data_IF_183577752899
#
_entry.id   IF_183577752899
#
_cell.length_a   1.000
_cell.length_b   1.000
_cell.length_c   1.000
_cell.angle_alpha   90.00
_cell.angle_beta   90.00
_cell.angle_gamma   90.00
#
_symmetry.space_group_name_H-M   'P 1'
#
loop_
_entity.id
_entity.type
_entity.pdbx_description
1 polymer ?
#
# COMPACT_ATOMS: atom_id res chain seq x y z
N UNK A 1 11.22 12.93 15.44
CA UNK A 1 10.46 13.51 14.65
C UNK A 1 9.63 13.91 14.58
N UNK A 2 9.39 15.01 13.31
CA UNK A 2 8.78 16.27 13.06
C UNK A 2 7.49 16.23 12.88
N UNK A 3 6.63 17.29 13.27
CA UNK A 3 5.55 17.61 13.25
C UNK A 3 5.36 17.34 11.47
N UNK A 4 3.65 16.23 11.57
CA UNK A 4 3.52 16.08 9.78
C UNK A 4 2.25 17.42 9.45
N UNK A 5 2.69 18.09 8.41
CA UNK A 5 1.54 18.99 7.42
C UNK A 5 0.92 18.14 6.61
N UNK A 6 -0.45 18.13 6.57
CA UNK A 6 -1.08 17.92 5.62
C UNK A 6 -1.92 18.86 4.74
N UNK A 7 -1.52 19.61 3.33
CA UNK A 7 -1.75 20.84 2.77
C UNK A 7 -2.50 20.69 1.54
N UNK A 8 -3.51 20.26 1.56
CA UNK A 8 -4.82 20.68 0.76
C UNK A 8 -4.52 22.06 -0.09
N UNK A 9 -4.66 22.24 -1.34
CA UNK A 9 -4.45 22.70 -2.35
C UNK A 9 -6.18 22.78 -3.36
N UNK A 10 -6.97 23.87 -2.80
CA UNK A 10 -8.02 23.51 -4.02
C UNK A 10 -8.49 24.72 -4.79
N UNK A 11 -8.70 24.70 -5.71
CA UNK A 11 -8.99 25.54 -6.93
C UNK A 11 -10.81 25.54 -6.93
N UNK A 12 -11.21 26.43 -6.29
CA UNK A 12 -12.19 26.52 -6.34
C UNK A 12 -13.41 27.20 -7.60
N UNK A 13 -14.55 27.01 -7.86
CA UNK A 13 -15.18 27.28 -9.38
C UNK A 13 -15.50 28.62 -8.37
N UNK A 14 -15.96 29.75 -9.48
CA UNK A 14 -16.00 31.08 -9.82
C UNK A 14 -16.98 31.30 -9.11
N UNK A 15 -16.88 32.00 -8.14
CA UNK A 15 -17.42 32.78 -6.79
C UNK A 15 -17.66 32.14 -5.98
N UNK A 16 -17.11 30.82 -5.91
CA UNK A 16 -17.44 29.80 -4.70
C UNK A 16 -16.65 29.47 -3.60
N UNK A 17 -15.34 30.45 -3.45
CA UNK A 17 -14.68 30.09 -2.31
C UNK A 17 -14.81 30.29 -0.75
N UNK A 18 -15.72 31.07 -1.11
CA UNK A 18 -16.29 31.36 0.51
C UNK A 18 -17.51 30.38 0.87
N UNK A 19 -18.43 29.78 0.09
CA UNK A 19 -18.82 28.80 0.25
C UNK A 19 -18.31 27.47 0.32
N UNK A 20 -17.38 27.47 -0.47
CA UNK A 20 -16.16 25.98 -0.31
C UNK A 20 -15.85 26.30 1.39
N UNK A 21 -14.99 26.82 1.92
CA UNK A 21 -14.52 27.68 3.03
C UNK A 21 -15.94 27.29 4.51
N UNK A 22 -16.95 27.62 3.96
CA UNK A 22 -18.02 27.50 4.75
C UNK A 22 -18.13 26.02 5.35
N UNK A 23 -18.42 25.57 3.83
CA UNK A 23 -18.84 23.36 4.02
C UNK A 23 -17.67 22.96 4.39
N UNK A 24 -16.22 23.23 4.14
CA UNK A 24 -15.38 22.83 4.50
C UNK A 24 -15.04 23.03 5.89
N UNK A 25 -15.28 23.80 7.06
CA UNK A 25 -15.39 24.10 8.19
C UNK A 25 -16.25 23.76 9.24
N UNK A 26 -17.65 23.47 8.27
CA UNK A 26 -18.89 22.88 9.03
C UNK A 26 -18.61 21.82 9.18
N UNK A 27 -18.09 20.81 7.58
CA UNK A 27 -18.50 19.70 7.58
C UNK A 27 -17.34 18.65 7.36
N UNK A 28 -15.98 19.03 6.80
CA UNK A 28 -15.14 18.12 7.04
C UNK A 28 -14.12 18.20 7.94
N UNK A 29 -14.00 19.79 8.71
CA UNK A 29 -12.93 20.36 9.42
C UNK A 29 -13.33 19.11 10.70
N UNK A 30 -14.42 18.96 11.76
CA UNK A 30 -14.77 18.29 12.79
C UNK A 30 -14.43 16.92 12.50
N UNK A 31 -15.03 16.32 11.49
CA UNK A 31 -14.27 14.45 11.22
C UNK A 31 -12.40 14.71 11.41
N UNK A 32 -11.95 15.56 10.74
CA UNK A 32 -10.64 16.00 9.97
C UNK A 32 -9.71 15.62 12.15
N UNK A 33 -10.84 16.89 12.77
CA UNK A 33 -10.00 16.91 14.40
C UNK A 33 -10.42 15.85 14.94
N UNK A 34 -11.75 15.13 15.20
CA UNK A 34 -11.88 13.73 15.36
C UNK A 34 -10.79 12.73 14.84
N UNK A 35 -10.31 12.93 14.44
CA UNK A 35 -9.24 12.02 13.46
C UNK A 35 -7.65 12.53 14.25
N UNK A 36 -7.63 13.55 14.41
CA UNK A 36 -6.51 14.29 15.52
C UNK A 36 -5.59 15.21 14.44
N UNK A 37 -6.23 15.36 13.56
CA UNK A 37 -5.70 16.72 12.76
C UNK A 37 -6.16 18.16 13.60
N UNK A 38 -4.71 18.85 13.75
CA UNK A 38 -5.01 20.18 14.40
C UNK A 38 -5.19 20.99 13.08
N UNK A 39 -5.73 22.13 12.67
CA UNK A 39 -5.95 22.85 11.89
C UNK A 39 -5.91 24.43 12.08
N UNK A 40 -4.43 24.36 10.74
CA UNK A 40 -3.16 25.41 11.55
C UNK A 40 -3.52 26.79 10.84
N UNK A 41 -3.57 26.91 9.15
CA UNK A 41 -4.52 28.16 8.62
C UNK A 41 -5.18 27.13 7.26
N UNK A 42 -6.04 28.69 6.73
CA UNK A 42 -6.65 28.40 5.75
C UNK A 42 -6.35 29.74 5.07
N UNK A 43 -6.16 29.48 3.78
CA UNK A 43 -5.40 30.55 2.90
C UNK A 43 -6.28 31.14 1.98
N UNK A 44 -6.65 32.11 0.90
CA UNK A 44 -7.49 32.35 -0.03
C UNK A 44 -5.88 33.35 -0.88
N UNK A 45 -6.35 32.83 -2.21
CA UNK A 45 -4.98 33.31 -2.82
C UNK A 45 -5.98 33.34 -4.50
N UNK A 46 -5.60 34.86 -4.83
CA UNK A 46 -5.06 35.87 -4.28
C UNK A 46 -6.17 36.41 -3.30
N UNK A 47 -6.17 37.02 -2.54
CA UNK A 47 -6.62 37.60 -1.68
C UNK A 47 -7.99 38.84 -1.33
N UNK A 48 -8.76 38.22 -2.24
CA UNK A 48 -10.07 38.61 -2.75
C UNK A 48 -11.05 37.77 -3.41
N UNK A 49 -12.15 38.04 -2.58
CA UNK A 49 -13.35 37.49 -2.96
C UNK A 49 -13.82 37.93 -4.05
N UNK A 50 -13.66 37.12 -4.99
CA UNK A 50 -14.28 37.43 -6.75
C UNK A 50 -15.35 36.55 -6.87
N UNK A 51 -16.54 37.54 -7.19
CA UNK A 51 -17.79 36.40 -7.76
C UNK A 51 -17.90 35.90 -8.52
N UNK A 52 -16.96 36.26 -9.90
CA UNK A 52 -17.24 35.61 -10.93
C UNK A 52 -15.89 34.89 -11.53
N UNK A 53 -14.72 34.66 -10.59
CA UNK A 53 -13.70 34.57 -10.95
C UNK A 53 -13.01 33.31 -10.15
N UNK A 54 -12.50 32.45 -10.10
CA UNK A 54 -11.57 31.35 -9.14
C UNK A 54 -10.66 31.65 -8.22
N UNK A 55 -10.65 31.11 -7.16
CA UNK A 55 -9.74 31.04 -6.54
C UNK A 55 -9.11 29.78 -5.63
N UNK A 56 -7.88 29.55 -5.48
CA UNK A 56 -6.86 28.85 -4.39
C UNK A 56 -7.15 28.97 -3.05
N UNK A 57 -7.84 27.97 -2.16
CA UNK A 57 -7.47 27.73 -1.00
C UNK A 57 -6.77 26.75 -0.51
N UNK A 58 -5.62 27.36 0.15
CA UNK A 58 -4.70 26.58 0.65
C UNK A 58 -5.25 26.21 2.15
N UNK A 59 -5.51 25.03 2.64
CA UNK A 59 -5.81 24.42 4.34
C UNK A 59 -4.15 23.36 4.08
N UNK A 60 -4.36 24.41 5.44
CA UNK A 60 -3.02 23.21 6.46
C UNK A 60 -3.73 22.83 7.69
N UNK A 61 -3.01 21.64 7.45
CA UNK A 61 -3.28 20.74 8.67
C UNK A 61 -2.24 19.94 9.53
N UNK A 62 -1.86 19.88 10.97
CA UNK A 62 -0.58 19.58 11.98
C UNK A 62 -1.27 18.40 12.51
N UNK A 63 -0.33 17.17 12.52
CA UNK A 63 -0.20 16.01 13.65
C UNK A 63 1.38 15.97 14.13
N UNK A 64 1.22 15.53 15.13
CA UNK A 64 2.38 15.48 15.80
C UNK A 64 3.63 14.66 15.58
N UNK A 65 3.02 13.50 14.68
CA UNK A 65 3.84 12.80 14.15
C UNK A 65 3.53 12.15 12.64
N UNK A 66 4.35 11.07 12.00
CA UNK A 66 4.32 10.37 11.26
C UNK A 66 3.16 8.94 11.70
N UNK A 67 3.41 8.57 13.21
CA UNK A 67 2.48 7.82 14.09
C UNK A 67 1.13 8.00 13.57
N UNK A 68 1.10 9.51 14.42
CA UNK A 68 -0.41 10.24 14.27
C UNK A 68 -0.93 10.55 13.17
N UNK A 69 0.06 10.81 12.18
CA UNK A 69 -0.60 10.95 10.65
C UNK A 69 -1.16 8.82 10.33
N UNK A 70 -0.45 8.02 10.38
CA UNK A 70 -1.40 7.08 10.40
C UNK A 70 -2.36 6.21 11.16
N UNK A 71 -2.32 6.94 12.52
CA UNK A 71 -3.43 6.66 13.03
C UNK A 71 -4.46 6.98 12.71
N UNK A 72 -4.84 8.64 11.50
CA UNK A 72 -5.52 9.62 11.14
C UNK A 72 -5.88 8.49 9.84
N UNK A 73 -5.11 8.20 9.09
CA UNK A 73 -5.48 7.79 7.66
C UNK A 73 -6.31 5.93 7.72
N UNK A 74 -5.58 5.40 8.59
CA UNK A 74 -6.38 4.03 8.99
C UNK A 74 -7.83 4.39 9.75
N UNK A 75 -7.87 5.33 10.43
CA UNK A 75 -9.57 5.98 10.67
C UNK A 75 -10.01 6.04 9.59
N UNK A 76 -9.54 7.05 8.67
CA UNK A 76 -10.45 7.44 7.44
C UNK A 76 -10.49 7.06 6.23
N UNK A 77 -9.70 5.83 6.09
CA UNK A 77 -9.76 4.64 5.15
C UNK A 77 -11.06 4.05 4.92
N UNK A 78 -11.58 3.46 5.97
CA UNK A 78 -12.60 2.47 5.67
C UNK A 78 -13.81 3.47 6.00
N UNK A 79 -13.77 4.76 6.11
CA UNK A 79 -14.92 5.68 6.60
C UNK A 79 -15.27 6.39 5.37
N UNK A 80 -16.28 5.98 4.80
CA UNK A 80 -17.25 6.16 3.36
C UNK A 80 -17.64 7.98 3.48
N UNK A 81 -17.81 8.19 4.63
CA UNK A 81 -18.17 9.62 4.59
C UNK A 81 -17.18 10.88 4.50
N UNK A 82 -16.15 10.04 4.41
CA UNK A 82 -14.51 11.10 4.11
C UNK A 82 -14.71 11.74 2.18
N UNK A 83 -15.01 10.35 2.12
CA UNK A 83 -14.69 10.37 0.23
C UNK A 83 -16.50 11.04 -0.10
N UNK A 84 -17.89 10.88 0.33
CA UNK A 84 -18.89 11.01 -0.03
C UNK A 84 -18.82 12.98 0.55
N UNK A 85 -18.37 13.16 1.56
CA UNK A 85 -18.35 14.58 1.84
C UNK A 85 -17.62 15.09 0.66
N UNK A 86 -16.44 15.00 0.10
CA UNK A 86 -15.43 15.57 -1.14
C UNK A 86 -16.57 15.28 -2.77
N UNK A 87 -16.77 14.54 -2.60
CA UNK A 87 -18.10 14.11 -3.90
C UNK A 87 -19.32 15.43 -3.96
N UNK A 88 -19.78 15.64 -2.18
CA UNK A 88 -20.57 16.43 -2.11
C UNK A 88 -20.54 18.14 -2.54
N UNK A 89 -19.24 18.21 -2.51
CA UNK A 89 -18.75 19.46 -2.64
C UNK A 89 -18.08 19.98 -4.13
N UNK A 90 -18.24 18.88 -4.29
CA UNK A 90 -17.62 18.76 -5.82
C UNK A 90 -17.77 20.07 -7.29
N UNK A 91 -19.22 20.38 -7.19
CA UNK A 91 -19.98 21.54 -7.65
C UNK A 91 -19.27 22.92 -7.68
N UNK A 92 -18.44 22.96 -6.27
CA UNK A 92 -17.71 24.13 -5.45
C UNK A 92 -15.81 23.79 -6.07
N UNK A 93 -15.38 23.18 -7.03
CA UNK A 93 -14.21 22.92 -6.78
C UNK A 93 -14.01 22.52 -8.25
N UNK A 94 -13.18 22.79 -8.95
CA UNK A 94 -12.25 22.72 -10.30
C UNK A 94 -11.42 21.87 -10.27
N UNK A 95 -10.10 21.80 -9.05
CA UNK A 95 -9.33 20.88 -9.25
C UNK A 95 -8.91 20.80 -7.57
N UNK A 96 -8.23 20.05 -7.00
CA UNK A 96 -7.95 19.46 -6.11
C UNK A 96 -6.47 18.81 -5.47
N UNK A 97 -5.56 19.28 -4.69
CA UNK A 97 -4.40 18.41 -4.16
C UNK A 97 -4.24 18.19 -3.14
N UNK A 98 -3.60 16.97 -2.47
CA UNK A 98 -3.38 17.30 -0.99
C UNK A 98 -1.84 16.60 -1.29
N UNK A 99 -1.00 16.83 -0.71
CA UNK A 99 0.58 17.06 -0.12
C UNK A 99 0.82 16.56 1.45
N UNK A 100 1.72 16.14 1.73
CA UNK A 100 2.00 16.06 2.63
C UNK A 100 3.83 16.65 3.28
N UNK A 101 4.10 17.26 3.75
CA UNK A 101 5.47 18.15 4.56
C UNK A 101 5.71 17.63 5.68
N UNK A 102 7.29 18.18 5.78
CA UNK A 102 7.78 18.82 7.22
C UNK A 102 8.30 19.57 7.28
N UNK A 103 9.04 19.98 8.73
CA UNK A 103 9.60 21.37 8.65
C UNK A 103 10.85 21.27 7.78
N UNK A 104 11.29 22.13 7.03
CA UNK A 104 12.46 22.27 6.48
C UNK A 104 13.63 21.74 7.24
N UNK A 105 13.99 22.05 8.43
CA UNK A 105 15.10 21.72 9.56
C UNK A 105 15.05 20.21 10.09
N UNK A 106 13.46 19.64 9.62
CA UNK A 106 13.33 18.33 10.16
C UNK A 106 13.60 16.89 8.81
N UNK A 107 13.81 17.64 7.61
CA UNK A 107 14.17 16.75 6.26
C UNK A 107 15.10 15.90 6.63
N UNK A 108 16.38 16.18 7.16
CA UNK A 108 17.50 15.74 7.16
C UNK A 108 17.73 14.69 8.50
N UNK A 109 16.92 14.58 9.38
CA UNK A 109 16.49 14.02 10.43
C UNK A 109 15.34 12.89 10.26
N UNK A 110 14.41 13.07 9.16
CA UNK A 110 13.73 12.19 8.34
C UNK A 110 13.88 10.84 7.24
N UNK A 111 14.77 11.74 6.47
CA UNK A 111 15.45 10.87 5.16
C UNK A 111 16.92 10.48 5.48
N UNK A 112 16.59 9.11 5.64
CA UNK A 112 17.76 8.92 5.30
C UNK A 112 18.50 9.06 3.68
N UNK A 113 20.17 8.58 3.76
CA UNK A 113 20.47 8.74 2.41
C UNK A 113 19.97 7.87 1.54
N UNK A 114 19.53 8.23 0.34
CA UNK A 114 19.01 7.23 -0.77
C UNK A 114 20.33 6.58 -0.87
N UNK A 115 19.84 5.06 -1.39
CA UNK A 115 21.34 4.25 -1.62
C UNK A 115 21.30 3.76 -3.32
N UNK A 116 22.04 3.80 -3.73
CA UNK A 116 22.00 2.74 -4.79
C UNK A 116 21.35 1.55 -5.05
N UNK A 117 20.63 1.28 -5.84
CA UNK A 117 20.34 -0.71 -5.46
C UNK A 117 20.92 -0.35 -6.87
N UNK A 118 21.63 -2.14 -6.60
CA UNK A 118 21.91 -3.12 -7.95
C UNK A 118 21.00 -3.42 -8.94
N UNK A 119 21.20 -3.90 -9.81
CA UNK A 119 20.40 -4.33 -11.10
C UNK A 119 19.62 -5.65 -11.11
N UNK A 120 18.24 -5.72 -11.20
CA UNK A 120 17.40 -6.77 -10.67
C UNK A 120 18.39 -8.10 -11.40
N UNK A 121 17.90 -9.22 -11.21
CA UNK A 121 18.51 -10.11 -11.18
C UNK A 121 18.09 -10.92 -13.30
N UNK A 122 19.22 -11.53 -13.56
CA UNK A 122 18.80 -11.25 -15.08
C UNK A 122 17.63 -12.40 -15.70
N UNK A 123 17.45 -12.96 -14.80
CA UNK A 123 16.83 -14.17 -14.79
C UNK A 123 15.24 -13.90 -14.06
N UNK A 124 14.11 -14.32 -15.12
CA UNK A 124 13.20 -13.89 -14.82
C UNK A 124 12.50 -15.53 -14.23
N UNK A 125 11.56 -15.50 -12.84
CA UNK A 125 11.29 -16.30 -12.51
C UNK A 125 9.56 -16.45 -12.56
N UNK A 126 8.54 -17.58 -12.44
CA UNK A 126 7.44 -17.72 -11.61
C UNK A 126 7.10 -18.13 -10.66
N UNK A 127 6.17 -16.64 -10.09
CA UNK A 127 6.03 -16.81 -9.22
C UNK A 127 4.51 -17.01 -8.51
N UNK A 128 3.73 -17.84 -7.19
CA UNK A 128 3.05 -18.10 -6.84
C UNK A 128 2.47 -17.39 -5.56
N UNK A 129 1.69 -16.90 -5.12
CA UNK A 129 1.40 -16.40 -4.23
C UNK A 129 -0.24 -17.07 -3.47
N UNK A 130 -0.38 -17.35 -2.73
CA UNK A 130 -1.68 -17.78 -2.07
C UNK A 130 -1.86 -17.35 -0.63
N UNK A 131 -3.03 -16.40 -0.38
CA UNK A 131 -3.52 -16.44 1.36
C UNK A 131 -4.40 -16.95 1.24
N UNK A 132 -4.90 -18.10 2.10
CA UNK A 132 -5.94 -18.81 2.93
C UNK A 132 -6.42 -18.65 4.32
N UNK A 133 -7.50 -18.26 4.39
CA UNK A 133 -8.53 -18.38 5.18
C UNK A 133 -8.58 -20.19 5.73
N UNK A 134 -8.49 -20.54 7.02
CA UNK A 134 -9.04 -21.66 7.34
C UNK A 134 -9.62 -21.91 8.90
N UNK A 135 -10.07 -22.48 8.37
CA UNK A 135 -11.22 -23.29 9.67
C UNK A 135 -10.05 -23.31 11.37
N UNK A 136 -9.94 -23.24 12.50
CA UNK A 136 -9.22 -22.82 13.11
C UNK A 136 -8.88 -24.15 13.88
N UNK A 137 -10.14 -25.44 13.65
CA UNK A 137 -9.83 -26.72 14.43
C UNK A 137 -8.62 -27.39 13.29
N UNK A 138 -8.66 -26.53 11.87
CA UNK A 138 -7.80 -27.52 11.09
C UNK A 138 -7.17 -27.05 10.56
N UNK A 139 -6.29 -26.17 11.26
CA UNK A 139 -5.34 -25.31 10.44
C UNK A 139 -4.27 -25.72 10.32
N UNK A 140 -3.29 -26.55 11.93
CA UNK A 140 -2.24 -27.54 11.71
C UNK A 140 -2.43 -28.69 10.86
N UNK A 141 -3.40 -28.65 10.03
CA UNK A 141 -3.55 -30.39 9.85
C UNK A 141 -3.16 -29.57 8.45
N UNK A 142 -4.20 -28.89 7.59
CA UNK A 142 -3.86 -27.75 6.42
C UNK A 142 -2.74 -27.59 6.20
N UNK A 143 -2.10 -26.49 7.03
CA UNK A 143 -0.72 -26.02 7.19
C UNK A 143 0.26 -27.22 6.42
N UNK A 144 0.38 -28.61 7.34
CA UNK A 144 0.99 -29.48 7.00
C UNK A 144 0.95 -29.97 5.26
N UNK A 145 -0.50 -30.06 5.06
CA UNK A 145 -0.84 -30.85 3.49
C UNK A 145 -0.46 -29.71 2.82
N UNK A 146 -0.66 -28.07 2.77
CA UNK A 146 -0.03 -27.26 1.89
C UNK A 146 1.87 -27.52 1.96
N UNK A 147 2.54 -27.51 3.06
CA UNK A 147 3.85 -27.73 2.88
C UNK A 147 3.88 -28.73 2.06
N UNK A 148 3.62 -29.89 2.41
CA UNK A 148 4.12 -31.24 1.73
C UNK A 148 3.35 -30.96 -0.11
N UNK A 149 2.42 -30.37 -0.55
CA UNK A 149 2.79 -29.71 -1.78
C UNK A 149 3.42 -29.18 -2.38
N UNK A 150 3.68 -28.04 -0.72
CA UNK A 150 4.43 -27.42 -1.50
C UNK A 150 6.01 -27.61 -1.91
N UNK A 151 6.23 -28.58 -1.52
CA UNK A 151 7.44 -29.49 -1.22
C UNK A 151 7.48 -30.75 -2.48
N UNK A 152 5.85 -30.84 -2.85
CA UNK A 152 6.60 -31.44 -4.81
C UNK A 152 5.61 -30.98 -5.88
N UNK A 153 5.59 -29.92 -5.38
CA UNK A 153 5.19 -28.39 -6.83
C UNK A 153 6.65 -28.87 -7.84
N UNK A 154 7.73 -28.55 -7.38
CA UNK A 154 8.66 -28.46 -7.99
C UNK A 154 9.44 -26.93 -8.33
N UNK A 155 9.22 -26.19 -7.02
CA UNK A 155 9.26 -25.40 -6.58
C UNK A 155 10.88 -24.56 -6.56
N UNK A 156 11.68 -23.82 -6.85
CA UNK A 156 13.30 -23.74 -6.41
C UNK A 156 12.80 -23.51 -5.17
N UNK A 157 11.84 -22.26 -4.67
CA UNK A 157 11.99 -21.93 -3.33
C UNK A 157 10.73 -22.21 -2.90
N UNK A 158 10.03 -21.99 -1.87
CA UNK A 158 8.85 -21.91 -1.14
C UNK A 158 9.18 -21.48 0.51
N UNK A 159 7.85 -20.86 0.64
CA UNK A 159 7.59 -21.14 1.73
C UNK A 159 6.16 -20.38 2.31
N UNK A 160 5.50 -21.41 3.30
CA UNK A 160 4.30 -21.64 3.71
C UNK A 160 4.05 -22.06 4.84
N UNK A 161 3.95 -20.51 5.96
CA UNK A 161 3.77 -20.57 7.03
C UNK A 161 2.53 -19.82 7.42
N UNK A 162 1.98 -20.24 8.81
CA UNK A 162 0.74 -19.24 9.48
C UNK A 162 1.18 -17.70 9.47
N UNK A 163 0.60 -16.68 9.09
CA UNK A 163 0.44 -15.40 9.32
C UNK A 163 0.70 -14.76 10.68
N UNK A 164 1.57 -13.83 10.25
CA UNK A 164 2.00 -12.67 11.65
C UNK A 164 0.78 -11.87 12.22
N UNK A 165 0.57 -11.43 13.15
CA UNK A 165 -0.33 -10.54 13.93
C UNK A 165 0.26 -8.95 13.24
N UNK A 166 -0.83 -8.34 12.19
CA UNK A 166 -1.02 -6.98 12.03
C UNK A 166 -1.16 -7.55 10.37
N UNK A 167 -1.10 -8.32 9.60
CA UNK A 167 -1.98 -9.07 8.36
C UNK A 167 -3.03 -8.52 8.48
N UNK A 168 -3.26 -7.70 7.30
CA UNK A 168 -5.02 -7.44 6.60
C UNK A 168 -5.53 -8.25 5.45
N UNK A 169 -6.31 -8.54 5.39
CA UNK A 169 -6.94 -9.69 4.33
C UNK A 169 -5.82 -10.65 4.08
N UNK A 170 -4.96 -11.06 4.79
CA UNK A 170 -3.90 -11.69 4.55
C UNK A 170 -4.38 -13.32 4.54
N UNK A 171 -4.98 -14.15 4.57
CA UNK A 171 -4.99 -15.09 5.05
C UNK A 171 -4.69 -15.96 6.66
N UNK A 172 -4.85 -16.80 7.31
CA UNK A 172 -3.92 -17.38 8.11
C UNK A 172 -3.06 -18.54 7.53
N UNK A 173 -2.72 -19.03 6.59
CA UNK A 173 -1.98 -19.06 6.12
C UNK A 173 -1.12 -18.44 4.63
N UNK A 174 -0.09 -18.46 4.77
CA UNK A 174 0.80 -17.40 3.42
C UNK A 174 1.60 -18.78 2.25
N UNK A 175 1.36 -18.63 1.41
CA UNK A 175 2.12 -19.55 0.77
C UNK A 175 2.59 -18.66 -0.20
N UNK A 176 3.61 -18.86 -0.55
CA UNK A 176 5.01 -18.21 -1.75
C UNK A 176 5.63 -19.74 -2.55
N UNK A 177 5.78 -19.32 -3.76
CA UNK A 177 6.45 -20.37 -4.40
C UNK A 177 7.08 -19.80 -5.71
N UNK A 178 8.09 -20.66 -5.86
CA UNK A 178 9.19 -19.43 -7.02
C UNK A 178 9.51 -20.74 -7.54
N UNK A 179 9.27 -20.69 -9.47
CA UNK A 179 10.10 -21.37 -9.75
C UNK A 179 10.60 -20.90 -11.10
N UNK A 180 11.71 -21.35 -11.61
CA UNK A 180 12.76 -20.94 -12.48
C UNK A 180 12.13 -21.40 -13.89
N UNK A 181 11.76 -22.32 -14.15
CA UNK A 181 10.24 -22.50 -15.43
C UNK A 181 9.49 -22.20 -15.22
N UNK A 182 8.75 -21.91 -16.35
CA UNK A 182 7.38 -21.35 -16.83
C UNK A 182 6.76 -23.03 -16.72
N UNK A 183 7.43 -23.90 -17.24
CA UNK A 183 6.35 -25.39 -17.70
C UNK A 183 6.23 -26.10 -16.00
N UNK A 184 7.47 -25.66 -15.07
CA UNK A 184 7.38 -26.34 -14.01
C UNK A 184 6.09 -25.44 -13.05
N UNK A 185 5.79 -24.19 -13.49
CA UNK A 185 4.92 -23.63 -12.38
C UNK A 185 3.53 -23.87 -13.31
N UNK A 186 3.51 -24.25 -14.66
CA UNK A 186 2.04 -24.72 -15.25
C UNK A 186 2.10 -26.18 -15.04
N UNK A 187 3.02 -27.02 -14.75
CA UNK A 187 2.20 -28.30 -14.56
C UNK A 187 2.59 -28.21 -12.61
N UNK A 188 2.87 -27.63 -12.18
CA UNK A 188 2.56 -27.65 -10.70
C UNK A 188 0.99 -27.91 -10.30
N UNK A 189 0.97 -29.16 -9.15
CA UNK A 189 -0.45 -29.65 -8.71
C UNK A 189 -1.14 -28.90 -7.68
N UNK A 190 -0.19 -27.98 -6.73
CA UNK A 190 -0.16 -27.39 -5.83
C UNK A 190 -1.95 -27.00 -5.32
N UNK A 191 -2.46 -26.38 -6.05
CA UNK A 191 -3.97 -25.66 -5.98
C UNK A 191 -4.51 -26.57 -6.18
N UNK A 192 -4.44 -27.99 -6.33
CA UNK A 192 -5.36 -29.15 -5.44
C UNK A 192 -5.27 -29.49 -4.44
N UNK A 193 -4.71 -29.18 -3.34
CA UNK A 193 -4.56 -28.78 -2.25
C UNK A 193 -5.42 -27.84 -1.32
N UNK A 194 -5.51 -26.86 -2.46
CA UNK A 194 -6.79 -25.90 -1.81
C UNK A 194 -8.04 -26.07 -2.29
N UNK A 195 -8.70 -27.83 -2.27
CA UNK A 195 -10.01 -28.05 -2.28
C UNK A 195 -10.40 -28.79 -1.28
N UNK A 196 -9.46 -28.09 -0.32
CA UNK A 196 -9.81 -28.73 1.49
C UNK A 196 -11.00 -28.13 1.93
N UNK A 197 -12.08 -28.94 2.46
CA UNK A 197 -13.43 -28.56 3.08
C UNK A 197 -13.04 -27.52 4.12
N UNK A 198 -11.91 -27.39 4.82
CA UNK A 198 -11.25 -26.56 5.63
C UNK A 198 -11.08 -25.13 5.16
N UNK A 199 -10.13 -24.98 4.22
CA UNK A 199 -10.11 -23.93 3.33
C UNK A 199 -11.55 -23.60 3.31
N UNK A 200 -11.87 -21.41 3.38
CA UNK A 200 -12.98 -21.65 3.54
C UNK A 200 -12.78 -20.17 2.27
N UNK A 201 -11.63 -19.79 1.88
CA UNK A 201 -11.36 -18.66 1.22
C UNK A 201 -9.96 -18.82 1.01
N UNK A 202 -9.26 -18.07 -0.64
CA UNK A 202 -8.13 -17.78 -1.21
C UNK A 202 -7.94 -16.68 -1.88
N UNK A 203 -7.48 -15.99 -1.52
CA UNK A 203 -6.75 -14.82 -2.32
C UNK A 203 -5.47 -15.25 -2.79
N UNK A 204 -4.90 -15.04 -4.10
CA UNK A 204 -4.02 -15.13 -4.61
C UNK A 204 -3.62 -14.62 -6.00
N UNK A 205 -2.48 -14.98 -6.55
CA UNK A 205 -1.80 -14.15 -7.77
C UNK A 205 -0.81 -15.21 -8.57
N UNK A 206 -0.67 -15.40 -9.52
CA UNK A 206 0.92 -16.15 -10.28
C UNK A 206 1.22 -14.84 -11.12
N UNK A 207 2.33 -14.84 -11.32
CA UNK A 207 3.14 -13.34 -11.64
C UNK A 207 4.28 -13.86 -12.02
N UNK A 208 4.93 -12.87 -13.19
CA UNK A 208 6.85 -13.06 -13.28
C UNK A 208 7.47 -12.08 -13.13
N UNK A 209 8.44 -12.10 -12.51
CA UNK A 209 9.49 -10.77 -11.98
C UNK A 209 10.85 -11.79 -11.85
N UNK A 210 11.92 -10.32 -11.64
CA UNK A 210 13.13 -10.60 -10.98
C UNK A 210 13.60 -9.90 -9.72
N UNK A 211 13.59 -10.81 -8.72
CA UNK A 211 13.77 -10.17 -7.45
C UNK A 211 15.29 -9.53 -7.40
N UNK A 212 15.36 -8.24 -6.60
CA UNK A 212 16.66 -7.37 -6.14
C UNK A 212 17.03 -7.56 -4.83
N UNK A 213 18.24 -8.21 -4.54
CA UNK A 213 18.52 -8.46 -3.27
C UNK A 213 19.68 -7.49 -2.76
N UNK A 214 19.56 -7.15 -1.86
CA UNK A 214 20.73 -6.02 -0.86
C UNK A 214 21.22 -6.76 0.23
N UNK A 215 20.37 -7.53 0.72
CA UNK A 215 20.58 -8.55 1.99
C UNK A 215 19.72 -9.16 2.56
N UNK A 216 20.03 -10.12 3.66
CA UNK A 216 19.14 -10.99 3.68
C UNK A 216 17.88 -11.00 4.82
N UNK A 217 16.72 -11.36 4.41
CA UNK A 217 15.64 -10.90 5.47
C UNK A 217 14.82 -12.22 6.07
N UNK A 218 14.45 -12.13 7.30
CA UNK A 218 13.84 -13.02 7.84
C UNK A 218 12.01 -13.15 8.11
N UNK A 219 11.46 -12.14 7.21
CA UNK A 219 10.18 -11.78 7.31
C UNK A 219 10.10 -11.80 5.85
N UNK A 220 9.02 -12.58 5.27
CA UNK A 220 8.51 -12.47 3.66
C UNK A 220 7.10 -11.47 3.67
N UNK A 221 7.01 -10.88 2.89
CA UNK A 221 6.15 -9.69 2.92
C UNK A 221 5.59 -10.09 1.60
N UNK A 222 3.75 -10.22 1.57
CA UNK A 222 3.21 -9.65 0.08
C UNK A 222 1.98 -8.80 0.13
N UNK A 223 1.85 -8.01 -0.77
CA UNK A 223 1.43 -7.13 -0.92
C UNK A 223 -0.12 -7.35 -2.24
N UNK A 224 -0.90 -7.55 -2.55
CA UNK A 224 -1.80 -7.95 -3.19
C UNK A 224 -2.77 -6.40 -3.23
N UNK A 225 -2.35 -6.35 -4.29
CA UNK A 225 -3.50 -4.92 -4.51
C UNK A 225 -4.06 -4.49 -6.45
N UNK A 226 -4.89 -3.45 -6.07
CA UNK A 226 -5.80 -3.85 -7.43
C UNK A 226 -5.77 -2.54 -8.29
N UNK A 227 -4.72 -1.66 -9.09
CA UNK A 227 -4.97 -0.67 -9.86
C UNK A 227 -6.68 -0.74 -10.26
N UNK A 228 -6.82 0.48 -10.43
CA UNK A 228 -8.50 0.70 -10.87
C UNK A 228 -8.42 0.63 -12.37
N UNK A 229 -9.05 -0.18 -13.27
CA UNK A 229 -9.28 0.09 -14.74
C UNK A 229 -9.02 1.17 -15.26
N UNK A 230 -9.44 2.01 -14.89
CA UNK A 230 -9.49 3.34 -15.51
C UNK A 230 -8.48 4.54 -15.42
N UNK A 231 -7.23 3.85 -14.99
CA UNK A 231 -5.99 4.68 -14.70
C UNK A 231 -4.91 4.27 -15.91
N UNK A 232 -5.20 5.53 -16.12
CA UNK A 232 -3.92 5.84 -17.54
C UNK A 232 -2.46 5.02 -17.20
N UNK A 233 -2.17 4.70 -18.09
CA UNK A 233 -0.87 3.91 -18.29
C UNK A 233 0.47 4.96 -17.78
N UNK A 234 0.57 6.21 -18.17
CA UNK A 234 1.55 6.83 -17.27
C UNK A 234 1.30 7.17 -15.77
N UNK A 235 0.16 7.17 -15.24
CA UNK A 235 0.01 7.19 -14.19
C UNK A 235 0.07 5.60 -13.41
N UNK A 236 0.12 4.43 -14.36
CA UNK A 236 0.16 3.25 -13.26
C UNK A 236 1.62 3.28 -13.50
N UNK A 237 3.01 3.44 -14.34
CA UNK A 237 4.20 3.43 -14.49
C UNK A 237 4.82 4.44 -13.12
N UNK A 238 3.73 5.70 -13.02
CA UNK A 238 4.68 6.51 -11.86
C UNK A 238 4.45 6.00 -10.53
N UNK A 239 3.22 5.18 -10.42
CA UNK A 239 2.74 4.52 -9.49
C UNK A 239 4.10 3.13 -9.03
N UNK A 240 3.93 2.52 -10.34
CA UNK A 240 5.11 1.43 -10.25
C UNK A 240 6.52 1.83 -9.83
N UNK A 241 7.01 2.82 -10.46
CA UNK A 241 8.08 3.80 -10.02
C UNK A 241 8.31 3.88 -9.05
N UNK A 242 7.17 4.63 -7.70
CA UNK A 242 7.61 5.05 -6.67
C UNK A 242 7.07 4.29 -5.35
N UNK A 243 6.56 2.88 -6.05
CA UNK A 243 7.05 1.58 -5.21
C UNK A 243 8.07 1.05 -5.00
N UNK A 244 8.73 1.35 -6.81
CA UNK A 244 9.99 0.51 -6.79
C UNK A 244 11.17 1.25 -5.89
N UNK A 245 11.31 2.15 -5.84
CA UNK A 245 12.41 3.20 -5.14
C UNK A 245 11.95 3.06 -3.50
N UNK A 246 10.84 2.04 -3.22
CA UNK A 246 10.83 2.66 -1.60
C UNK A 246 12.34 1.90 -1.16
N UNK A 247 13.03 0.56 -1.50
CA UNK A 247 13.96 0.02 -0.79
C UNK A 247 15.56 0.67 -1.06
N UNK A 248 15.48 2.06 -1.69
CA UNK A 248 16.66 3.12 -1.57
C UNK A 248 16.68 4.00 -0.37
N UNK A 249 15.45 4.26 0.27
CA UNK A 249 15.51 5.14 1.63
C UNK A 249 15.14 3.44 2.61
N UNK A 250 14.21 2.53 2.39
CA UNK A 250 13.73 1.72 3.98
C UNK A 250 15.17 0.29 3.94
N UNK A 251 16.55 1.07 4.55
CA UNK A 251 17.23 -0.49 4.53
C UNK A 251 16.80 -1.67 4.95
N UNK A 252 15.98 -1.98 5.91
CA UNK A 252 15.14 -3.20 6.83
C UNK A 252 14.70 -3.85 5.62
N UNK A 253 14.53 -3.65 4.11
CA UNK A 253 13.60 -4.16 2.48
C UNK A 253 14.82 -4.64 2.15
N UNK A 254 15.10 -6.29 3.04
CA UNK A 254 16.49 -6.78 2.42
C UNK A 254 16.51 -7.53 0.54
N UNK A 255 15.14 -7.63 0.28
CA UNK A 255 14.83 -7.94 -0.71
C UNK A 255 13.88 -7.72 -1.14
N UNK A 256 13.26 -7.99 -2.36
CA UNK A 256 12.11 -7.13 -3.49
C UNK A 256 11.81 -7.68 -4.48
N UNK A 257 10.47 -7.45 -5.12
CA UNK A 257 9.88 -7.93 -6.39
C UNK A 257 8.63 -6.88 -6.66
N UNK A 258 8.47 -6.28 -7.68
CA UNK A 258 7.13 -5.54 -8.09
C UNK A 258 6.83 -6.32 -9.12
N UNK A 259 5.74 -6.87 -9.61
CA UNK A 259 5.12 -7.22 -10.65
C UNK A 259 3.46 -7.11 -11.01
N UNK A 260 3.62 -7.09 -12.21
CA UNK A 260 2.23 -7.15 -12.46
C UNK A 260 1.60 -8.77 -12.67
N UNK A 261 0.24 -9.13 -12.39
CA UNK A 261 -0.09 -10.27 -12.21
C UNK A 261 -0.45 -10.76 -13.57
N UNK A 262 -0.17 -11.95 -13.62
CA UNK A 262 -0.63 -12.65 -15.24
C UNK A 262 -2.47 -13.66 -14.67
N UNK A 263 -2.01 -14.37 -14.10
CA UNK A 263 -3.43 -14.51 -13.65
C UNK A 263 -3.95 -14.25 -11.82
N UNK A 264 -5.29 -13.78 -11.61
CA UNK A 264 -5.71 -13.75 -9.97
C UNK A 264 -6.79 -14.76 -9.56
N UNK A 265 -6.94 -14.54 -8.09
CA UNK A 265 -7.97 -15.64 -7.76
C UNK A 265 -8.55 -14.53 -6.61
N UNK A 266 -9.75 -14.96 -6.26
CA UNK A 266 -10.16 -14.59 -5.02
C UNK A 266 -11.04 -13.52 -4.72
N UNK A 267 -11.04 -12.47 -3.93
CA UNK A 267 -11.80 -11.47 -3.66
C UNK A 267 -11.98 -10.33 -5.15
N UNK A 268 -10.25 -10.01 -5.93
CA UNK A 268 -10.22 -9.09 -6.73
C UNK A 268 -9.53 -9.59 -7.62
N UNK A 269 -10.02 -8.59 -8.76
CA UNK A 269 -8.89 -8.84 -10.23
C UNK A 269 -7.25 -8.20 -9.91
N UNK A 270 -6.53 -9.17 -8.92
CA UNK A 270 -5.12 -8.51 -8.28
C UNK A 270 -4.48 -7.89 -9.60
N UNK A 271 -3.75 -7.08 -9.80
CA UNK A 271 -3.53 -6.49 -10.98
C UNK A 271 -1.95 -6.24 -10.52
N UNK A 272 -1.24 -6.21 -9.57
CA UNK A 272 0.08 -6.47 -8.98
C UNK A 272 0.21 -6.75 -7.47
N UNK A 273 1.59 -7.37 -7.86
CA UNK A 273 2.07 -7.97 -6.35
C UNK A 273 3.33 -7.30 -6.27
N UNK A 274 3.53 -6.68 -4.95
CA UNK A 274 5.08 -6.29 -4.37
C UNK A 274 5.51 -7.21 -3.46
N UNK A 275 6.08 -8.16 -3.17
CA UNK A 275 6.56 -8.79 -2.64
C UNK A 275 8.39 -8.36 -2.25
N UNK A 276 8.49 -8.58 -0.89
CA UNK A 276 9.83 -8.00 0.24
C UNK A 276 10.20 -8.97 0.89
N UNK A 277 11.23 -8.88 1.35
CA UNK A 277 11.71 -9.77 2.79
C UNK A 277 12.10 -8.46 3.36
N UNK A 278 11.86 -8.69 4.80
CA UNK A 278 12.42 -8.17 5.46
C UNK A 278 13.33 -8.02 6.68
N UNK A 279 14.37 -7.51 7.58
CA UNK A 279 15.47 -7.93 8.07
C UNK A 279 14.48 -8.59 9.32
N UNK A 280 13.87 -7.94 9.89
CA UNK A 280 12.90 -8.56 10.73
C UNK A 280 11.27 -8.29 11.07
N UNK A 281 10.40 -8.47 11.62
CA UNK A 281 8.83 -7.67 11.99
C UNK A 281 8.91 -6.15 12.21
N UNK A 282 10.11 -5.93 13.17
CA UNK A 282 10.48 -4.78 14.02
C UNK A 282 10.71 -4.03 12.58
N UNK A 283 11.63 -4.51 11.80
CA UNK A 283 11.80 -3.41 10.54
C UNK A 283 10.88 -3.22 9.37
N UNK A 284 9.35 -4.18 9.69
CA UNK A 284 8.56 -4.27 8.64
C UNK A 284 7.47 -3.05 9.59
N UNK A 285 7.28 -2.85 11.10
CA UNK A 285 6.36 -2.34 11.39
C UNK A 285 6.87 -0.84 11.82
N UNK A 286 8.26 -0.70 11.95
CA UNK A 286 8.78 0.54 12.37
C UNK A 286 9.52 1.00 11.11
N UNK A 287 10.70 1.07 10.95
CA UNK A 287 11.43 2.05 10.00
C UNK A 287 10.58 2.10 8.88
N UNK A 288 9.70 0.93 7.98
CA UNK A 288 9.28 0.50 6.89
C UNK A 288 8.01 1.54 6.62
N UNK A 289 7.07 1.49 7.87
CA UNK A 289 6.40 2.09 8.28
C UNK A 289 6.20 3.87 8.29
N UNK A 290 7.68 4.09 9.13
CA UNK A 290 7.46 5.41 9.57
C UNK A 290 8.28 6.46 8.57
N UNK A 291 9.14 5.99 7.57
CA UNK A 291 9.98 6.62 6.56
C UNK A 291 9.15 7.35 5.34
N UNK A 292 9.64 8.76 5.12
CA UNK A 292 8.33 9.73 4.97
C UNK A 292 8.58 8.95 3.21
N UNK A 293 8.70 8.27 2.53
CA UNK A 293 8.47 7.83 1.08
C UNK A 293 7.76 6.67 0.99
N UNK A 294 7.07 6.22 2.64
CA UNK A 294 6.12 5.68 2.67
C UNK A 294 5.16 6.29 2.74
N UNK A 295 4.47 7.08 3.95
CA UNK A 295 3.52 7.99 4.37
C UNK A 295 3.36 8.95 3.02
N UNK A 296 4.43 10.06 2.79
CA UNK A 296 4.08 11.13 1.89
C UNK A 296 3.79 10.80 0.71
N UNK A 297 4.87 9.97 0.13
CA UNK A 297 5.12 9.72 -1.64
C UNK A 297 3.95 8.60 -1.86
N UNK A 298 4.38 6.91 -1.40
CA UNK A 298 3.52 5.85 -1.77
C UNK A 298 1.91 6.09 -1.24
N UNK A 299 1.88 6.45 0.03
CA UNK A 299 0.34 6.32 0.34
C UNK A 299 -0.41 7.45 -0.07
N UNK A 300 -0.34 7.64 -1.27
CA UNK A 300 -1.12 9.16 -1.74
C UNK A 300 -1.60 7.95 -2.74
N UNK A 301 -0.66 6.86 -3.34
CA UNK A 301 -2.03 6.05 -4.16
C UNK A 301 -2.74 4.99 -3.86
N UNK A 302 -2.98 4.94 -2.46
CA UNK A 302 -3.92 4.25 -1.77
C UNK A 302 -5.15 4.84 -0.76
N UNK A 303 -4.65 6.19 -0.38
CA UNK A 303 -5.46 7.42 0.50
C UNK A 303 -6.72 7.56 -0.22
N UNK A 304 -7.54 7.35 0.02
CA UNK A 304 -9.29 7.59 -0.53
C UNK A 304 -9.55 9.62 -0.69
N UNK A 305 -8.49 10.24 0.50
CA UNK A 305 -8.34 11.55 0.56
C UNK A 305 -7.81 12.01 -0.29
N UNK A 306 -6.76 11.53 -1.32
CA UNK A 306 -6.39 12.15 -2.25
C UNK A 306 -6.64 12.01 -3.59
N UNK A 307 -6.22 12.95 -4.57
CA UNK A 307 -6.66 12.67 -5.97
C UNK A 307 -5.79 11.72 -6.67
N UNK A 308 -4.56 11.18 -6.30
CA UNK A 308 -4.27 10.71 -6.81
C UNK A 308 -4.23 9.03 -6.73
N UNK A 309 -5.49 9.13 -5.57
CA UNK A 309 -5.99 7.26 -6.10
C UNK A 309 -6.37 6.31 -7.07
N UNK A 310 -5.76 5.49 -7.07
CA UNK A 310 -5.64 4.50 -8.25
C UNK A 310 -5.68 3.32 -7.30
N UNK A 311 -5.58 3.00 -6.18
CA UNK A 311 -6.06 1.28 -5.23
C UNK A 311 -7.17 1.82 -4.40
N UNK A 312 -8.49 1.76 -5.34
CA UNK A 312 -9.02 1.90 -4.05
C UNK A 312 -10.10 0.43 -3.61
N UNK A 313 -9.75 -0.60 -3.92
CA UNK A 313 -10.21 -1.95 -3.67
C UNK A 313 -9.31 -2.56 -2.27
N UNK A 314 -9.93 -3.14 -1.47
CA UNK A 314 -9.01 -3.62 -0.25
C UNK A 314 -8.10 -4.35 -0.52
N UNK A 315 -6.44 -3.77 -0.12
CA UNK A 315 -5.03 -4.96 -0.52
C UNK A 315 -5.47 -5.77 0.14
N UNK A 316 -4.91 -7.04 -0.13
CA UNK A 316 -3.95 -8.04 0.61
C UNK A 316 -2.94 -8.04 1.26
N UNK A 317 -2.47 -7.91 2.70
CA UNK A 317 -1.41 -7.15 3.35
C UNK A 317 -1.28 -8.51 4.16
N UNK A 318 0.23 -9.73 3.71
CA UNK A 318 0.14 -10.49 3.93
C UNK A 318 1.76 -10.90 4.82
N UNK A 319 2.08 -11.38 6.11
CA UNK A 319 3.45 -11.53 5.94
C UNK A 319 3.46 -12.89 7.35
N UNK A 320 4.68 -13.31 7.00
CA UNK A 320 5.00 -14.33 7.71
C UNK A 320 6.96 -14.76 8.04
N UNK A 321 7.20 -15.39 9.12
CA UNK A 321 8.56 -15.77 9.32
C UNK A 321 9.16 -16.39 8.40
N UNK A 322 10.22 -16.33 7.95
CA UNK A 322 11.18 -16.77 6.92
C UNK A 322 12.70 -17.55 7.31
N UNK A 323 12.51 -18.60 7.20
CA UNK A 323 13.77 -19.60 7.75
C UNK A 323 14.79 -19.29 6.49
N UNK A 324 14.76 -18.98 5.66
CA UNK A 324 15.58 -19.07 4.26
C UNK A 324 15.06 -18.19 3.19
N UNK A 325 15.72 -17.11 2.47
CA UNK A 325 15.50 -16.16 1.69
C UNK A 325 15.01 -17.07 0.35
N UNK A 326 13.65 -16.11 -0.25
CA UNK A 326 12.74 -16.91 -0.89
C UNK A 326 12.89 -15.98 -2.51
N UNK A 327 13.40 -14.86 -2.29
CA UNK A 327 13.20 -14.10 -3.41
C UNK A 327 15.05 -13.53 -4.10
#
# INVERSE_FOLDING_TARGET
MGEVFVVDRVTTAAGCARAFIDAYLDGYAPGARARGMTLRDVLVSPPIWFPDRTNVVTITWTLPSPLAWWQMTWQGRPDPTVAQWWSGVDDLVVDRTRSVATAADDVENSSGTASALPDAAVTQTVAVTRLIDVAEPDRDRVLTELQAAAGRSGASRSVVAPTLPGSRNGGDVLVHLRFDDPKAAADSDFDAALSDPAISHVNGATYRGSAVRTATGTVYRALLLRVSPETDAAAVAEFEAELAMMPRYVPTIAAWQLSRVDEAIGTSKWTHVFEQEFTDVAGLMGPYLMHPVHWAVVDRWFDPETTDVIVRDRVCHSFCDLADPVL
#
